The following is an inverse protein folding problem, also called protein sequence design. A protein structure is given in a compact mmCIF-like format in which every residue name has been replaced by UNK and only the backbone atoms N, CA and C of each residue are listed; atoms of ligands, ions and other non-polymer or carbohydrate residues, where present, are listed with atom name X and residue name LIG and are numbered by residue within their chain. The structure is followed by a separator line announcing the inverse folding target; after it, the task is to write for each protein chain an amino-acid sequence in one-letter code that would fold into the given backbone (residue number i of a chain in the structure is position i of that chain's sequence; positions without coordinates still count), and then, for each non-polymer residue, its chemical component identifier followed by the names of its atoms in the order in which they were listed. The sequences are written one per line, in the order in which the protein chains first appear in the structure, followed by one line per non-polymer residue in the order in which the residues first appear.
data_IF_086413679291
#
_entry.id   IF_086413679291
#
_cell.length_a   1.000
_cell.length_b   1.000
_cell.length_c   1.000
_cell.angle_alpha   90.00
_cell.angle_beta   90.00
_cell.angle_gamma   90.00
#
_symmetry.space_group_name_H-M   'P 1'
#
loop_
_entity.id
_entity.type
_entity.pdbx_description
1 polymer ?
#
# COMPACT_ATOMS: atom_id res chain seq x y z
N UNK A 1 -7.06 17.75 -1.49
CA UNK A 1 -8.28 17.54 -2.34
C UNK A 1 -8.89 16.90 -1.96
N UNK A 2 -10.38 16.36 -1.80
CA UNK A 2 -11.18 15.81 -2.36
C UNK A 2 -11.61 15.23 -3.36
N UNK A 3 -11.49 14.10 -3.73
CA UNK A 3 -11.78 13.48 -5.19
C UNK A 3 -13.52 13.07 -5.59
N UNK A 4 -14.16 13.00 -4.45
CA UNK A 4 -15.70 12.98 -4.93
C UNK A 4 -16.35 12.32 -4.99
N UNK A 5 -15.18 11.11 -5.65
CA UNK A 5 -15.69 9.57 -6.00
C UNK A 5 -16.58 8.58 -5.37
N UNK A 6 -17.12 9.14 -3.94
CA UNK A 6 -18.10 8.60 -3.46
C UNK A 6 -19.07 9.50 -2.71
N UNK A 7 -20.56 9.60 -2.19
CA UNK A 7 -21.40 10.35 -1.41
C UNK A 7 -21.00 10.12 -0.17
N UNK A 8 -20.16 9.65 0.24
CA UNK A 8 -19.70 9.40 1.50
C UNK A 8 -17.93 9.04 1.80
N UNK A 9 -17.99 10.39 2.94
CA UNK A 9 -16.30 9.64 3.55
C UNK A 9 -16.40 8.96 4.25
N UNK A 10 -15.56 7.89 3.72
CA UNK A 10 -15.07 6.13 4.64
C UNK A 10 -13.81 7.17 4.77
N UNK A 11 -12.82 6.32 5.97
CA UNK A 11 -11.36 5.90 6.14
C UNK A 11 -11.27 4.51 5.70
N UNK A 12 -10.22 3.88 4.82
CA UNK A 12 -9.91 3.01 5.05
C UNK A 12 -8.87 2.51 5.11
N UNK A 13 -8.29 1.57 5.31
CA UNK A 13 -7.12 1.11 5.83
C UNK A 13 -7.23 -0.64 5.63
N UNK A 14 -5.22 -1.31 5.37
CA UNK A 14 -4.77 -2.29 4.80
C UNK A 14 -4.25 -2.60 6.34
N UNK A 15 -4.51 -4.19 6.45
CA UNK A 15 -3.92 -4.87 7.63
C UNK A 15 -3.32 -6.23 7.04
N UNK A 16 -1.95 -6.34 7.10
CA UNK A 16 -1.67 -7.60 6.49
C UNK A 16 -1.17 -8.13 7.63
N UNK A 17 -1.39 -9.69 7.90
CA UNK A 17 -1.35 -10.96 8.13
C UNK A 17 0.19 -11.90 8.19
N UNK A 18 0.69 -12.44 8.79
CA UNK A 18 1.38 -13.59 8.28
C UNK A 18 0.85 -14.57 8.53
N UNK A 19 1.68 -15.83 7.79
CA UNK A 19 1.08 -17.39 8.01
C UNK A 19 0.34 -17.64 9.38
N UNK A 20 1.26 -16.87 10.64
CA UNK A 20 0.85 -17.37 12.23
C UNK A 20 0.35 -16.62 12.47
N UNK A 21 -0.75 -15.73 11.95
CA UNK A 21 -2.04 -14.76 12.31
C UNK A 21 -1.22 -13.42 12.97
N UNK A 22 0.35 -13.09 12.81
CA UNK A 22 0.59 -11.89 13.44
C UNK A 22 0.41 -10.86 12.44
N UNK A 23 -0.06 -9.68 13.02
CA UNK A 23 0.45 -8.59 12.02
C UNK A 23 1.99 -7.71 11.71
N UNK A 24 1.97 -7.85 9.97
CA UNK A 24 3.08 -7.49 9.68
C UNK A 24 3.48 -6.27 9.21
N UNK A 25 2.29 -5.94 8.57
CA UNK A 25 2.29 -4.59 8.13
C UNK A 25 0.93 -3.99 8.28
N UNK A 26 0.89 -2.64 8.03
CA UNK A 26 -0.71 -1.84 8.30
C UNK A 26 -0.44 -0.58 7.71
N UNK A 27 -1.68 -0.04 6.48
CA UNK A 27 -1.35 1.19 6.77
C UNK A 27 -3.04 1.60 6.73
N UNK A 28 -2.96 3.10 7.31
CA UNK A 28 -4.11 3.73 7.55
C UNK A 28 -4.26 4.88 6.60
N UNK A 29 -5.55 4.96 6.05
CA UNK A 29 -5.48 5.94 4.72
C UNK A 29 -5.86 7.34 5.46
N UNK A 30 -6.04 8.32 4.30
CA UNK A 30 -6.62 9.42 5.02
C UNK A 30 -8.36 9.28 4.57
N UNK A 31 -9.13 10.30 4.82
CA UNK A 31 -10.78 10.21 4.66
C UNK A 31 -10.48 10.31 3.24
N UNK A 32 -11.29 9.03 2.42
CA UNK A 32 -11.84 9.62 1.35
C UNK A 32 -10.54 9.14 0.07
N UNK A 33 -9.19 8.85 0.97
CA UNK A 33 -8.16 8.11 -0.17
C UNK A 33 -8.41 6.45 -0.01
N UNK A 34 -8.18 5.92 -1.08
CA UNK A 34 -7.54 4.34 -1.62
C UNK A 34 -6.57 3.86 -1.10
N UNK A 35 -6.20 2.83 -1.26
CA UNK A 35 -5.13 1.92 -1.64
C UNK A 35 -4.51 2.36 -3.33
N UNK A 36 -3.47 3.58 -2.95
CA UNK A 36 -2.93 3.96 -3.72
C UNK A 36 -1.03 2.97 -4.07
N UNK A 37 -0.35 4.08 -5.17
CA UNK A 37 1.05 3.72 -5.41
C UNK A 37 1.73 3.55 -4.07
N UNK A 38 1.47 4.76 -3.35
CA UNK A 38 2.26 4.70 -2.13
C UNK A 38 1.81 3.36 -1.20
N UNK A 39 0.76 3.06 -1.28
CA UNK A 39 0.18 1.96 -0.50
C UNK A 39 0.84 0.21 -0.85
N UNK A 40 0.76 0.66 -2.03
CA UNK A 40 1.33 -0.46 -3.28
C UNK A 40 3.06 -0.12 -2.97
N UNK A 41 3.71 0.34 -2.96
CA UNK A 41 5.10 0.62 -2.61
C UNK A 41 5.79 0.63 -1.06
N UNK A 42 4.62 0.67 -0.10
CA UNK A 42 4.88 0.98 1.32
C UNK A 42 5.00 -1.05 1.42
N UNK A 43 3.64 -1.35 1.00
CA UNK A 43 3.54 -3.06 1.25
C UNK A 43 4.84 -3.87 0.53
N UNK A 44 5.02 -3.70 -0.82
CA UNK A 44 6.07 -4.58 -1.46
C UNK A 44 7.39 -3.72 -0.73
N UNK A 45 7.64 -3.06 -0.34
CA UNK A 45 9.41 -2.76 0.44
C UNK A 45 8.92 -3.57 1.88
N UNK A 46 7.74 -3.86 2.71
CA UNK A 46 7.95 -4.39 3.53
C UNK A 46 7.95 -6.33 4.03
N UNK A 47 7.35 -6.84 2.46
CA UNK A 47 7.54 -8.60 2.00
C UNK A 47 9.07 -8.12 1.40
N UNK A 48 9.84 -7.46 0.93
CA UNK A 48 10.87 -7.82 0.38
C UNK A 48 12.11 -7.77 1.62
N UNK A 49 12.05 -7.45 2.75
CA UNK A 49 12.74 -7.83 3.70
C UNK A 49 12.97 -9.24 4.50
N UNK A 50 13.74 -9.92 4.31
CA UNK A 50 14.53 -11.72 3.99
C UNK A 50 13.38 -11.90 5.24
N UNK A 51 13.25 -11.32 6.29
CA UNK A 51 12.29 -11.94 7.88
C UNK A 51 10.84 -12.61 6.92
N UNK A 52 10.83 -11.91 5.74
CA UNK A 52 9.25 -12.13 5.28
C UNK A 52 9.26 -13.05 3.73
N UNK A 53 10.03 -12.38 2.82
CA UNK A 53 10.60 -13.30 1.77
C UNK A 53 12.26 -13.78 1.88
N UNK A 54 13.01 -15.42 2.69
CA UNK A 54 13.53 -15.28 2.93
C UNK A 54 14.63 -16.33 1.69
N UNK A 55 13.29 -16.53 1.17
CA UNK A 55 14.39 -17.24 -0.20
C UNK A 55 14.75 -16.21 -1.59
N UNK A 56 16.27 -16.05 -1.69
CA UNK A 56 16.83 -15.18 -1.99
C UNK A 56 16.41 -15.84 -4.36
N UNK A 57 16.10 -16.59 -4.62
CA UNK A 57 15.16 -16.93 -5.81
C UNK A 57 13.72 -16.85 -6.09
N UNK A 58 13.16 -16.21 -5.02
CA UNK A 58 11.79 -15.55 -5.00
C UNK A 58 12.29 -13.62 -4.81
N UNK A 59 10.98 -13.13 -5.56
CA UNK A 59 10.67 -11.52 -5.30
C UNK A 59 9.65 -11.37 -5.36
N UNK A 60 9.02 -9.80 -5.12
CA UNK A 60 7.90 -9.16 -4.64
C UNK A 60 7.57 -8.77 -5.76
N UNK A 61 6.35 -8.53 -6.85
CA UNK A 61 5.98 -7.67 -7.77
C UNK A 61 4.84 -6.98 -6.74
N UNK A 62 4.45 -5.62 -7.52
CA UNK A 62 3.41 -5.03 -6.53
C UNK A 62 2.84 -4.11 -7.73
N UNK A 63 1.37 -4.09 -8.05
CA UNK A 63 1.11 -3.35 -9.11
C UNK A 63 0.49 -2.36 -8.59
N UNK A 64 0.21 -1.57 -8.86
CA UNK A 64 -0.69 0.45 -8.80
C UNK A 64 -1.15 0.94 -9.99
N UNK A 65 -2.39 1.46 -9.79
CA UNK A 65 -3.00 2.12 -10.52
C UNK A 65 -2.20 3.62 -11.28
N UNK A 66 -1.58 4.03 -10.64
CA UNK A 66 -0.75 4.83 -11.06
C UNK A 66 0.78 5.24 -10.32
N UNK A 67 1.51 6.13 -10.89
CA UNK A 67 3.21 6.03 -10.50
C UNK A 67 3.39 6.94 -9.41
N UNK A 68 3.56 6.53 -8.26
CA UNK A 68 3.97 7.20 -6.57
C UNK A 68 5.61 8.01 -6.75
N UNK A 69 5.58 9.22 -6.99
CA UNK A 69 6.96 9.80 -6.62
C UNK A 69 6.62 10.85 -6.22
N UNK A 70 7.60 12.14 -5.41
CA UNK A 70 7.36 13.46 -5.36
C UNK A 70 7.67 14.07 -6.94
N UNK A 71 7.86 13.60 -8.08
CA UNK A 71 7.50 14.44 -9.42
C UNK A 71 5.95 14.30 -9.67
N UNK A 72 5.35 13.79 -9.13
CA UNK A 72 3.96 13.39 -9.56
C UNK A 72 3.44 14.23 -8.79
N UNK A 73 3.66 15.05 -7.86
CA UNK A 73 2.78 16.12 -6.71
C UNK A 73 1.87 16.94 -7.73
N UNK A 74 0.93 17.06 -8.01
CA UNK A 74 -0.20 17.58 -8.97
C UNK A 74 -0.40 17.42 -9.94
N UNK A 75 -0.16 16.31 -10.25
CA UNK A 75 0.16 16.09 -11.69
C UNK A 75 -1.42 14.93 -11.73
N UNK A 76 -1.51 13.99 -10.82
CA UNK A 76 -3.12 13.20 -10.89
C UNK A 76 -3.34 13.28 -9.55
#
# INVERSE_FOLDING_TARGET
MYNGWLHSVFVTGTICFAADGCIVWCKHNCPGSWNDSDTSLGFRLKLLDPKYCPDEKMNVVSDSAFPCSTAMTGRI
#
